data_IF_070170773454
#
_entry.id   IF_070170773454
#
_cell.length_a   1.000
_cell.length_b   1.000
_cell.length_c   1.000
_cell.angle_alpha   90.00
_cell.angle_beta   90.00
_cell.angle_gamma   90.00
#
_symmetry.space_group_name_H-M   'P 1'
#
loop_
_entity.id
_entity.type
_entity.pdbx_description
1 polymer ?
#
# COMPACT_ATOMS: atom_id res chain seq x y z
N UNK A 1 -32.72 15.79 -9.78
CA UNK A 1 -31.58 15.87 -9.05
C UNK A 1 -32.50 16.25 -7.14
N UNK A 2 -31.62 15.74 -6.00
CA UNK A 2 -32.12 16.30 -4.72
C UNK A 2 -30.86 16.94 -4.59
N UNK A 3 -31.09 18.24 -4.56
CA UNK A 3 -30.39 19.57 -3.57
C UNK A 3 -30.48 19.35 -2.01
N UNK A 4 -29.30 18.69 -1.48
CA UNK A 4 -29.43 18.88 0.19
C UNK A 4 -28.93 19.81 0.99
N UNK A 5 -28.87 20.67 1.42
CA UNK A 5 -28.75 21.93 2.12
C UNK A 5 -27.73 21.70 3.25
N UNK A 6 -26.72 22.93 3.38
CA UNK A 6 -26.17 22.76 4.26
C UNK A 6 -26.44 22.11 5.94
N UNK A 7 -27.74 22.50 6.25
CA UNK A 7 -28.09 21.77 7.37
C UNK A 7 -28.78 19.98 7.64
N UNK A 8 -29.01 19.44 6.32
CA UNK A 8 -28.31 17.95 5.64
C UNK A 8 -27.28 17.46 6.85
N UNK A 9 -26.25 18.02 6.01
CA UNK A 9 -25.12 17.94 6.80
C UNK A 9 -24.99 18.16 8.27
N UNK A 10 -25.14 19.03 8.97
CA UNK A 10 -25.16 19.56 10.01
C UNK A 10 -25.80 18.34 11.00
N UNK A 11 -27.50 18.07 10.49
CA UNK A 11 -28.05 16.67 10.80
C UNK A 11 -27.51 15.48 10.97
N UNK A 12 -27.07 15.11 9.63
CA UNK A 12 -26.49 13.81 9.71
C UNK A 12 -24.78 13.75 9.83
N UNK A 13 -24.45 14.63 10.87
CA UNK A 13 -23.38 14.88 10.53
C UNK A 13 -22.22 13.39 11.38
N UNK A 14 -22.24 12.92 12.49
CA UNK A 14 -22.02 11.77 13.06
C UNK A 14 -22.19 10.55 12.47
N UNK A 15 -23.64 10.48 11.86
CA UNK A 15 -24.21 9.10 10.72
C UNK A 15 -22.97 9.49 10.04
N UNK A 16 -22.51 10.31 9.07
CA UNK A 16 -21.75 10.29 7.96
C UNK A 16 -20.30 10.04 8.05
N UNK A 17 -19.92 10.65 9.49
CA UNK A 17 -18.40 10.13 9.46
C UNK A 17 -18.24 8.90 10.35
N UNK A 18 -19.36 8.27 11.27
CA UNK A 18 -19.39 6.74 11.48
C UNK A 18 -19.13 6.10 10.06
N UNK A 19 -20.14 6.36 8.84
CA UNK A 19 -20.13 5.91 7.54
C UNK A 19 -18.69 5.86 7.03
N UNK A 20 -17.81 7.34 7.21
CA UNK A 20 -16.86 7.08 6.54
C UNK A 20 -15.89 6.71 7.00
N UNK A 21 -15.78 6.26 8.47
CA UNK A 21 -14.86 5.34 9.15
C UNK A 21 -15.58 4.22 8.75
N UNK A 22 -16.08 3.45 8.24
CA UNK A 22 -16.54 1.93 7.92
C UNK A 22 -15.65 2.01 6.74
N UNK A 23 -16.63 3.09 5.46
CA UNK A 23 -15.78 2.73 4.47
C UNK A 23 -14.33 2.88 4.63
N UNK A 24 -13.70 3.73 5.22
CA UNK A 24 -12.17 3.97 5.40
C UNK A 24 -11.19 2.93 5.71
N UNK A 25 -12.24 1.72 6.52
CA UNK A 25 -11.76 0.36 7.04
C UNK A 25 -11.68 -0.62 5.90
N UNK A 26 -12.74 -0.59 5.45
CA UNK A 26 -13.36 -1.05 4.42
C UNK A 26 -12.45 -1.20 3.15
N UNK A 27 -12.44 0.04 2.39
CA UNK A 27 -11.06 0.26 1.55
C UNK A 27 -9.39 0.12 2.11
N UNK A 28 -9.56 0.35 3.08
CA UNK A 28 -7.88 -0.03 3.96
C UNK A 28 -7.78 -1.58 3.55
N UNK A 29 -8.84 -2.50 4.30
CA UNK A 29 -8.17 -4.34 4.22
C UNK A 29 -8.35 -4.37 2.71
N UNK A 30 -9.14 -4.26 2.02
CA UNK A 30 -9.16 -4.51 0.34
C UNK A 30 -7.91 -4.39 -0.55
N UNK A 31 -7.45 -2.87 0.09
CA UNK A 31 -6.36 -2.76 -0.82
C UNK A 31 -4.83 -3.32 -0.17
N UNK A 32 -5.04 -3.62 1.32
CA UNK A 32 -3.78 -4.50 2.17
C UNK A 32 -4.02 -5.83 1.11
N UNK A 33 -5.00 -6.53 0.99
CA UNK A 33 -5.30 -7.91 0.11
C UNK A 33 -4.46 -7.78 -1.01
N UNK A 34 -5.00 -6.59 -1.83
CA UNK A 34 -4.22 -6.73 -3.30
C UNK A 34 -2.63 -6.54 -3.42
N UNK A 35 -2.08 -5.59 -2.54
CA UNK A 35 -0.57 -5.53 -2.10
C UNK A 35 -0.26 -6.62 -1.55
N UNK A 36 -0.92 -7.38 -0.78
CA UNK A 36 -0.54 -8.88 -0.16
C UNK A 36 0.22 -9.61 -0.95
N UNK A 37 -1.50 -9.92 -2.24
CA UNK A 37 -1.73 -10.77 -3.49
C UNK A 37 0.10 -9.99 -4.59
N UNK A 38 0.30 -9.04 -4.60
CA UNK A 38 1.90 -8.88 -5.63
C UNK A 38 2.52 -9.09 -5.14
N UNK A 39 2.74 -9.35 -3.79
CA UNK A 39 4.15 -10.08 -3.16
C UNK A 39 4.35 -11.69 -3.77
N UNK A 40 3.40 -12.41 -4.02
CA UNK A 40 2.87 -14.10 -4.16
C UNK A 40 3.65 -13.89 -5.65
N UNK A 41 5.22 -13.70 -5.64
CA UNK A 41 6.40 -13.97 -6.28
C UNK A 41 7.72 -14.59 -5.66
N UNK A 42 8.40 -15.51 -6.32
CA UNK A 42 9.72 -15.42 -5.90
C UNK A 42 10.32 -14.42 -5.88
N UNK A 43 11.63 -14.23 -4.79
CA UNK A 43 12.02 -13.07 -4.87
C UNK A 43 13.29 -13.17 -5.66
N UNK A 44 13.41 -11.93 -6.15
CA UNK A 44 13.85 -11.33 -7.20
C UNK A 44 15.59 -11.77 -7.07
N UNK A 45 15.91 -11.94 -5.65
CA UNK A 45 17.53 -12.23 -5.57
C UNK A 45 17.93 -13.98 -5.06
N UNK A 46 17.62 -14.49 -4.33
CA UNK A 46 17.63 -15.98 -4.04
C UNK A 46 16.42 -17.21 -4.26
N UNK A 47 15.65 -16.65 -5.35
CA UNK A 47 14.95 -17.13 -6.13
C UNK A 47 13.69 -18.02 -5.09
N UNK A 48 13.42 -18.50 -3.92
CA UNK A 48 12.82 -18.71 -2.96
C UNK A 48 11.39 -17.44 -2.95
N UNK A 49 10.40 -18.77 -2.86
CA UNK A 49 8.97 -18.26 -2.25
C UNK A 49 8.82 -18.18 -0.83
N UNK A 50 8.36 -17.33 -0.42
CA UNK A 50 8.01 -17.40 1.03
C UNK A 50 6.22 -16.60 1.22
N UNK A 51 5.95 -16.84 2.22
CA UNK A 51 4.26 -16.58 2.50
C UNK A 51 4.64 -14.50 2.08
N UNK A 52 3.74 -13.53 1.96
CA UNK A 52 3.79 -12.40 1.36
C UNK A 52 4.11 -11.02 3.18
N UNK A 53 4.04 -11.85 4.16
CA UNK A 53 4.66 -11.26 5.29
C UNK A 53 6.31 -11.61 5.32
N UNK A 54 6.94 -12.48 4.86
CA UNK A 54 8.14 -12.05 4.60
C UNK A 54 8.85 -11.63 3.54
N UNK A 55 8.04 -11.24 2.31
CA UNK A 55 8.08 -10.78 1.48
C UNK A 55 8.03 -9.11 1.69
N UNK A 56 8.85 -8.25 0.77
CA UNK A 56 9.11 -6.78 0.40
C UNK A 56 9.23 -6.64 -0.26
N UNK A 57 8.60 -5.30 -0.77
CA UNK A 57 8.70 -4.27 -1.72
C UNK A 57 10.34 -3.61 -2.44
N UNK A 58 11.12 -4.07 -2.39
CA UNK A 58 12.65 -3.27 -2.59
C UNK A 58 12.68 -1.85 -3.76
N UNK A 59 13.49 -0.77 -3.48
CA UNK A 59 13.29 0.30 -4.43
C UNK A 59 15.02 0.14 -5.20
N UNK A 60 14.89 -0.31 -6.60
CA UNK A 60 16.20 -0.25 -7.20
C UNK A 60 16.82 0.81 -6.98
N UNK A 61 15.69 2.39 -7.10
CA UNK A 61 16.40 3.63 -7.64
C UNK A 61 16.25 4.63 -6.57
N UNK A 62 16.33 5.11 -4.89
CA UNK A 62 15.86 6.16 -4.23
C UNK A 62 15.78 7.16 -4.91
N UNK A 63 15.58 7.43 -6.11
CA UNK A 63 15.81 9.22 -6.38
C UNK A 63 14.47 9.39 -6.79
N UNK A 64 12.96 8.26 -6.58
CA UNK A 64 12.04 8.26 -7.51
C UNK A 64 10.62 7.60 -6.34
N UNK A 65 10.92 7.77 -4.96
CA UNK A 65 10.27 7.38 -3.90
C UNK A 65 9.03 8.01 -3.39
N UNK A 66 7.87 7.76 -3.41
CA UNK A 66 6.59 8.60 -3.36
C UNK A 66 6.31 8.71 -1.73
N UNK A 67 7.43 7.13 -1.47
CA UNK A 67 6.80 6.78 0.05
C UNK A 67 6.80 4.96 0.31
N UNK A 68 6.84 4.91 1.59
CA UNK A 68 6.72 3.25 1.94
C UNK A 68 5.66 2.27 1.52
N UNK A 69 5.16 1.71 0.75
CA UNK A 69 3.88 1.27 0.16
C UNK A 69 3.21 0.70 1.57
N UNK A 70 3.62 0.93 2.64
CA UNK A 70 3.17 1.28 3.97
C UNK A 70 2.04 2.23 4.08
N UNK A 71 3.03 3.07 3.85
CA UNK A 71 2.27 4.27 4.19
C UNK A 71 1.12 5.10 2.07
N UNK A 72 1.51 4.36 1.52
CA UNK A 72 0.48 4.45 0.44
C UNK A 72 -1.35 3.95 0.54
N UNK A 73 -1.42 3.17 1.48
CA UNK A 73 -2.80 2.36 1.84
C UNK A 73 -3.69 3.32 2.03
N UNK A 74 -3.79 4.79 2.11
CA UNK A 74 -4.52 5.97 1.72
C UNK A 74 -4.76 6.71 0.40
N UNK A 75 -3.69 6.08 -0.56
CA UNK A 75 -3.79 6.40 -2.04
C UNK A 75 -4.97 5.52 -3.01
N UNK A 76 -4.74 6.23 -4.37
CA UNK A 76 -5.65 5.23 -5.23
C UNK A 76 -4.79 3.88 -5.17
N UNK A 77 -5.84 2.84 -5.70
CA UNK A 77 -4.70 1.46 -6.10
C UNK A 77 -4.82 1.38 -7.16
N UNK A 78 -4.48 2.25 -8.03
CA UNK A 78 -3.66 2.45 -9.55
C UNK A 78 -2.25 3.81 -9.12
N UNK A 79 -2.40 4.17 -8.25
CA UNK A 79 -1.14 4.90 -7.71
C UNK A 79 -0.12 3.72 -7.21
N UNK A 80 -0.76 3.12 -6.31
CA UNK A 80 -0.02 1.59 -5.48
C UNK A 80 0.59 0.80 -6.27
N UNK A 81 -0.31 0.38 -7.00
CA UNK A 81 -0.01 -0.28 -8.15
C UNK A 81 1.47 0.29 -9.42
N UNK A 82 1.10 1.60 -9.59
CA UNK A 82 2.42 1.99 -10.28
C UNK A 82 3.60 2.34 -9.47
N UNK A 83 3.63 2.43 -8.19
CA UNK A 83 4.64 2.70 -7.64
C UNK A 83 5.16 1.28 -7.31
N UNK A 84 4.40 0.02 -7.12
CA UNK A 84 4.89 -1.41 -6.59
C UNK A 84 5.63 -1.56 -7.93
N UNK A 85 4.96 -1.44 -9.09
CA UNK A 85 5.72 -1.62 -10.80
C UNK A 85 7.31 -1.09 -10.91
N UNK A 86 7.47 -0.40 -9.73
CA UNK A 86 9.04 0.04 -10.02
C UNK A 86 10.09 -0.64 -8.69
N UNK A 87 9.08 -1.24 -8.21
CA UNK A 87 9.84 -2.28 -7.08
C UNK A 87 10.06 -3.61 -7.52
N UNK A 88 11.29 -4.60 -6.46
CA UNK A 88 11.46 -5.52 -6.85
C UNK A 88 10.74 -6.30 -5.50
N UNK A 89 10.45 -7.26 -5.98
CA UNK A 89 9.58 -8.15 -4.78
C UNK A 89 11.20 -8.94 -4.11
N UNK A 90 11.34 -8.50 -2.80
CA UNK A 90 12.34 -9.59 -2.34
C UNK A 90 12.18 -10.13 -1.22
N UNK A 91 12.77 -11.00 -0.36
CA UNK A 91 12.69 -11.62 0.70
C UNK A 91 13.24 -10.64 1.94
N UNK A 92 12.91 -10.38 3.08
CA UNK A 92 13.12 -9.62 3.98
C UNK A 92 14.76 -9.68 4.56
N UNK A 93 15.08 -11.00 4.10
CA UNK A 93 16.71 -10.94 4.61
C UNK A 93 17.78 -10.27 3.00
N UNK A 94 17.41 -10.63 2.01
CA UNK A 94 17.71 -10.13 0.68
C UNK A 94 18.00 -8.49 0.70
N UNK A 95 16.33 -8.06 1.15
CA UNK A 95 16.73 -6.73 1.31
C UNK A 95 17.06 -6.30 2.43
N UNK A 96 17.17 -6.51 3.23
CA UNK A 96 18.40 -5.79 4.38
C UNK A 96 19.71 -6.31 4.09
N UNK A 97 20.36 -7.45 3.22
CA UNK A 97 21.43 -7.23 2.67
C UNK A 97 22.18 -5.76 1.69
N UNK A 98 20.52 -5.95 0.72
CA UNK A 98 20.67 -4.73 -0.05
C UNK A 98 20.86 -3.27 0.20
N UNK A 99 20.44 -3.10 1.44
CA UNK A 99 20.23 -2.14 2.10
C UNK A 99 21.81 -1.75 2.97
N UNK A 100 22.45 -2.61 3.55
CA UNK A 100 23.62 -2.52 3.98
C UNK A 100 24.78 -2.79 3.26
N UNK A 101 24.64 -2.89 1.72
CA UNK A 101 25.41 -3.31 0.66
C UNK A 101 25.58 -1.30 -0.16
N UNK A 102 24.68 -0.68 0.21
CA UNK A 102 24.42 0.39 -0.78
C UNK A 102 24.92 1.23 -0.15
N UNK A 103 26.30 1.98 -0.69
CA UNK A 103 26.70 3.02 -0.23
C UNK A 103 25.99 4.46 0.43
N UNK A 104 26.41 4.45 1.76
CA UNK A 104 25.45 5.89 2.18
C UNK A 104 26.04 7.17 1.26
#
# INVERSE_FOLDING_TARGET
>A
MRIRGRDYYHKNRYRQLALALIRKKKSYYLKRAVVNKLKDKPCADCKKTYPHYVMDFDHNDDNDKVGDIAHMLSFSLETIKKEISKCDVVCANCHRIRTFKKPS
#
